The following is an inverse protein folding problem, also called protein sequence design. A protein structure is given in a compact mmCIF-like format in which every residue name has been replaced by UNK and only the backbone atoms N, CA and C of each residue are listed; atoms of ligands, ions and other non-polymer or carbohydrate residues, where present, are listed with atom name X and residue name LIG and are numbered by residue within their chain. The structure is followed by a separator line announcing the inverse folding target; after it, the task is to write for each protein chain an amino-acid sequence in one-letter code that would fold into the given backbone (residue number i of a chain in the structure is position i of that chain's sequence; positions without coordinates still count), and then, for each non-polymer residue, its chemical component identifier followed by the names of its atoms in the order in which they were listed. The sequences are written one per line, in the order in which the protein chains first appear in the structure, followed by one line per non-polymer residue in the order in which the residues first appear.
data_IF_812864523142
#
_entry.id   IF_812864523142
#
_cell.length_a   1.000
_cell.length_b   1.000
_cell.length_c   1.000
_cell.angle_alpha   90.00
_cell.angle_beta   90.00
_cell.angle_gamma   90.00
#
_symmetry.space_group_name_H-M   'P 1'
#
loop_
_entity.id
_entity.type
_entity.pdbx_description
1 polymer ?
#
# COMPACT_ATOMS: atom_id res chain seq x y z
N UNK A 1 13.00 -1.95 39.09
CA UNK A 1 11.25 -0.78 38.72
C UNK A 1 11.67 0.18 39.28
N UNK A 2 11.46 1.78 38.54
CA UNK A 2 11.32 3.15 39.19
C UNK A 2 10.15 3.58 39.76
N UNK A 3 10.58 4.63 40.58
CA UNK A 3 8.90 5.00 41.62
C UNK A 3 8.48 5.94 40.90
N UNK A 4 8.40 6.14 38.92
CA UNK A 4 7.13 6.65 38.76
C UNK A 4 6.13 5.82 38.66
N UNK A 5 5.96 4.44 38.41
CA UNK A 5 4.89 3.51 38.50
C UNK A 5 3.90 3.41 39.44
N UNK A 6 4.54 4.34 40.64
CA UNK A 6 3.51 4.21 42.01
C UNK A 6 2.51 6.05 41.89
N UNK A 7 2.68 6.54 41.00
CA UNK A 7 2.10 7.88 41.38
C UNK A 7 0.75 7.85 40.78
N UNK A 8 -0.25 8.36 40.96
CA UNK A 8 -1.66 8.38 40.28
C UNK A 8 -1.32 9.03 38.84
N UNK A 9 -0.46 10.72 38.81
CA UNK A 9 -0.41 11.05 37.64
C UNK A 9 0.01 10.46 36.08
N UNK A 10 1.59 9.20 37.27
CA UNK A 10 1.85 8.02 36.45
C UNK A 10 1.03 7.46 35.36
N UNK A 11 0.38 7.05 35.91
CA UNK A 11 -1.26 5.76 35.66
C UNK A 11 -1.96 6.57 34.52
N UNK A 12 -2.30 7.95 34.98
CA UNK A 12 -3.30 8.49 34.15
C UNK A 12 -2.28 8.92 32.71
N UNK A 13 -1.10 9.30 32.83
CA UNK A 13 -0.67 9.15 31.44
C UNK A 13 -0.05 8.31 31.14
N UNK A 14 0.09 6.85 31.77
CA UNK A 14 0.35 5.86 30.76
C UNK A 14 -1.45 5.04 30.23
N UNK A 15 -2.12 5.47 31.32
CA UNK A 15 -3.48 5.24 30.52
C UNK A 15 -3.70 6.30 29.21
N UNK A 16 -3.50 7.43 29.02
CA UNK A 16 -3.54 8.24 28.05
C UNK A 16 -2.74 7.82 26.69
N UNK A 17 -1.35 7.60 27.12
CA UNK A 17 -0.35 7.10 26.38
C UNK A 17 -0.80 6.14 25.97
N UNK A 18 -1.12 4.81 26.65
CA UNK A 18 -1.71 3.62 25.76
C UNK A 18 -3.29 4.00 24.60
N UNK A 19 -4.37 5.03 25.38
CA UNK A 19 -4.90 5.26 24.87
C UNK A 19 -5.07 6.22 23.10
N UNK A 20 -4.22 6.52 23.59
CA UNK A 20 -3.00 6.97 22.24
C UNK A 20 -2.56 6.37 21.21
N UNK A 21 -2.04 5.23 22.07
CA UNK A 21 -1.58 3.89 21.34
C UNK A 21 -2.44 3.35 20.36
N UNK A 22 -3.34 2.84 21.12
CA UNK A 22 -5.00 2.10 20.43
C UNK A 22 -5.23 3.01 19.38
N UNK A 23 -5.59 4.50 19.81
CA UNK A 23 -6.66 5.16 18.64
C UNK A 23 -5.64 5.56 17.39
N UNK A 24 -4.05 5.59 17.32
CA UNK A 24 -3.33 5.55 16.97
C UNK A 24 -3.27 4.00 15.80
N UNK A 25 -3.41 2.65 16.65
CA UNK A 25 -3.46 1.69 15.49
C UNK A 25 -4.62 1.43 15.09
N UNK A 26 -5.86 1.82 15.88
CA UNK A 26 -7.26 2.03 14.89
C UNK A 26 -7.60 2.21 13.41
N UNK A 27 -8.38 1.39 12.51
CA UNK A 27 -8.38 2.88 11.46
C UNK A 27 -9.39 3.10 11.68
N UNK A 28 -9.93 4.25 10.51
CA UNK A 28 -10.84 4.96 10.36
C UNK A 28 -12.33 4.54 10.40
N UNK A 29 -13.01 4.75 10.93
CA UNK A 29 -14.60 4.27 10.63
C UNK A 29 -15.08 3.87 9.14
N UNK A 30 -15.67 3.13 9.10
CA UNK A 30 -16.11 2.78 7.57
C UNK A 30 -16.94 3.95 6.88
N UNK A 31 -18.50 4.44 7.40
CA UNK A 31 -18.96 5.60 7.17
C UNK A 31 -17.80 6.95 6.73
N UNK A 32 -16.71 7.10 7.45
CA UNK A 32 -15.89 8.53 7.48
C UNK A 32 -15.12 8.08 5.85
N UNK A 33 -14.71 6.72 5.94
CA UNK A 33 -13.77 6.85 4.49
C UNK A 33 -15.23 6.62 3.09
N UNK A 34 -16.12 6.30 3.17
CA UNK A 34 -16.93 6.39 2.37
C UNK A 34 -18.09 8.09 2.44
N UNK A 35 -18.06 8.54 3.11
CA UNK A 35 -18.77 10.05 2.92
C UNK A 35 -17.84 10.40 1.83
N UNK A 36 -16.79 10.48 1.11
CA UNK A 36 -16.66 11.37 -0.14
C UNK A 36 -17.12 11.14 -1.36
N UNK A 37 -17.52 9.36 -1.56
CA UNK A 37 -17.93 8.78 -2.38
C UNK A 37 -19.03 9.36 -2.31
N UNK A 38 -20.01 9.66 -1.30
CA UNK A 38 -21.54 9.62 -1.27
C UNK A 38 -21.76 11.38 -2.12
N UNK A 39 -20.55 12.43 -1.38
CA UNK A 39 -20.65 13.63 -1.59
C UNK A 39 -20.03 13.80 -3.50
N UNK A 40 -19.45 13.23 -3.79
CA UNK A 40 -18.41 13.30 -5.48
C UNK A 40 -20.09 12.64 -6.39
N UNK A 41 -20.73 11.70 -6.04
CA UNK A 41 -22.20 11.01 -6.69
C UNK A 41 -23.16 12.15 -6.57
N UNK A 42 -23.20 13.11 -5.21
CA UNK A 42 -24.70 14.12 -4.96
C UNK A 42 -24.02 15.63 -5.87
N UNK A 43 -22.24 15.57 -5.74
CA UNK A 43 -21.84 16.92 -6.61
C UNK A 43 -22.38 16.06 -7.98
N UNK A 44 -21.76 15.39 -9.09
CA UNK A 44 -21.78 14.88 -9.96
C UNK A 44 -23.07 14.85 -10.44
N UNK A 45 -24.45 14.17 -9.57
CA UNK A 45 -25.70 14.52 -9.93
C UNK A 45 -26.20 15.78 -10.49
N UNK A 46 -25.76 16.70 -9.07
CA UNK A 46 -26.54 18.20 -9.10
C UNK A 46 -25.95 18.68 -10.46
N UNK A 47 -24.62 18.78 -10.60
CA UNK A 47 -24.12 18.98 -11.96
C UNK A 47 -24.41 18.32 -13.55
N UNK A 48 -24.94 17.54 -13.05
CA UNK A 48 -25.73 16.70 -14.65
C UNK A 48 -27.69 17.19 -14.25
N UNK A 49 -28.07 17.63 -13.10
CA UNK A 49 -29.02 17.81 -13.33
C UNK A 49 -29.61 19.51 -13.91
N UNK A 50 -28.29 20.29 -13.47
CA UNK A 50 -28.24 21.81 -14.16
C UNK A 50 -27.72 22.09 -15.13
N UNK A 51 -26.76 21.08 -16.09
CA UNK A 51 -26.61 20.59 -17.45
C UNK A 51 -27.68 20.33 -18.14
N UNK A 52 -28.18 18.82 -18.06
CA UNK A 52 -29.62 18.56 -19.10
C UNK A 52 -30.41 19.71 -19.00
N UNK A 53 -31.03 20.13 -17.79
CA UNK A 53 -32.23 20.99 -17.63
C UNK A 53 -31.87 22.28 -18.18
N UNK A 54 -30.71 22.95 -17.82
CA UNK A 54 -30.46 24.30 -18.52
C UNK A 54 -29.79 24.24 -19.57
N UNK A 55 -29.51 23.53 -20.23
CA UNK A 55 -28.99 23.12 -21.74
C UNK A 55 -30.20 22.61 -22.60
N UNK A 56 -30.81 22.12 -22.29
CA UNK A 56 -32.63 21.77 -23.20
C UNK A 56 -33.72 22.91 -22.49
N UNK A 57 -33.59 23.81 -21.59
CA UNK A 57 -34.38 25.05 -21.70
C UNK A 57 -34.11 26.33 -22.31
N UNK A 58 -32.58 26.31 -22.25
CA UNK A 58 -31.90 27.84 -22.96
C UNK A 58 -31.89 27.56 -24.81
N UNK A 59 -32.03 26.38 -25.01
CA UNK A 59 -32.18 26.16 -26.32
C UNK A 59 -33.25 25.79 -27.08
N UNK A 60 -34.16 25.39 -25.93
CA UNK A 60 -35.51 25.11 -26.59
C UNK A 60 -36.25 26.60 -26.66
N UNK A 61 -35.90 28.07 -26.10
CA UNK A 61 -36.43 28.75 -25.70
C UNK A 61 -35.84 29.85 -26.56
N UNK A 62 -35.48 29.62 -28.16
CA UNK A 62 -35.02 30.88 -28.72
C UNK A 62 -35.65 30.36 -31.02
N UNK A 63 -36.39 28.84 -30.66
CA UNK A 63 -36.85 28.82 -31.97
C UNK A 63 -38.14 29.09 -32.44
N UNK A 64 -39.10 29.90 -31.35
CA UNK A 64 -40.15 30.96 -31.42
C UNK A 64 -39.97 32.38 -32.24
N UNK A 65 -38.68 32.34 -32.92
CA UNK A 65 -38.23 33.30 -33.40
C UNK A 65 -37.58 33.13 -35.16
N UNK A 66 -38.20 33.21 -36.41
CA UNK A 66 -37.87 33.38 -37.95
C UNK A 66 -37.42 31.66 -38.59
N UNK A 67 -38.03 31.67 -39.40
CA UNK A 67 -38.14 30.57 -40.74
C UNK A 67 -36.59 30.27 -40.73
N UNK A 68 -36.05 29.14 -40.68
CA UNK A 68 -35.16 28.63 -41.24
C UNK A 68 -35.05 27.06 -41.04
N UNK A 69 -36.06 25.83 -41.80
CA UNK A 69 -35.14 24.87 -41.38
C UNK A 69 -35.11 24.17 -39.56
N UNK A 70 -36.05 23.16 -39.77
CA UNK A 70 -35.93 21.81 -38.56
C UNK A 70 -34.91 21.23 -39.45
N UNK A 71 -33.89 21.04 -38.48
CA UNK A 71 -33.65 20.43 -37.21
C UNK A 71 -32.62 20.89 -36.59
N UNK A 72 -32.50 22.28 -36.71
CA UNK A 72 -30.95 22.48 -36.21
C UNK A 72 -30.40 22.59 -34.94
N UNK A 73 -31.39 23.10 -33.89
CA UNK A 73 -31.22 23.19 -32.76
C UNK A 73 -31.37 21.66 -32.18
N UNK A 74 -32.30 21.13 -32.41
CA UNK A 74 -32.23 19.88 -32.15
C UNK A 74 -31.11 18.83 -32.40
N UNK A 75 -30.59 18.83 -33.19
CA UNK A 75 -29.11 18.10 -33.72
C UNK A 75 -28.15 19.08 -32.46
N UNK A 76 -28.20 20.43 -32.44
CA UNK A 76 -26.97 20.91 -30.94
C UNK A 76 -27.76 20.25 -29.85
N UNK A 77 -28.78 20.03 -29.43
CA UNK A 77 -29.06 19.67 -28.51
C UNK A 77 -28.12 18.15 -27.80
N UNK A 78 -29.00 17.37 -28.48
CA UNK A 78 -28.64 15.99 -28.96
C UNK A 78 -26.89 15.65 -28.77
N UNK A 79 -26.32 16.58 -29.66
CA UNK A 79 -24.70 16.44 -29.66
C UNK A 79 -24.05 16.80 -28.49
N UNK A 80 -24.82 17.78 -28.02
CA UNK A 80 -23.98 18.23 -26.73
C UNK A 80 -24.38 17.52 -25.65
N UNK A 81 -25.56 16.68 -25.24
CA UNK A 81 -26.05 15.94 -23.88
C UNK A 81 -25.56 14.49 -24.37
N UNK A 82 -24.98 14.04 -25.94
CA UNK A 82 -24.66 12.65 -26.57
C UNK A 82 -23.07 12.70 -25.46
N UNK A 83 -22.43 13.89 -26.09
CA UNK A 83 -21.09 14.31 -25.62
C UNK A 83 -20.68 14.20 -24.30
N UNK A 84 -21.75 15.12 -23.66
CA UNK A 84 -21.77 14.99 -22.31
C UNK A 84 -22.27 14.04 -21.03
N UNK A 85 -22.93 12.42 -21.51
CA UNK A 85 -23.44 11.76 -21.42
C UNK A 85 -22.44 10.71 -21.45
N UNK A 86 -21.46 10.25 -22.86
CA UNK A 86 -20.31 9.71 -22.94
C UNK A 86 -19.22 10.41 -21.84
N UNK A 87 -18.84 11.33 -21.70
CA UNK A 87 -17.87 11.74 -20.62
C UNK A 87 -18.37 11.70 -19.33
N UNK A 88 -19.41 11.43 -19.31
CA UNK A 88 -19.97 11.23 -17.84
C UNK A 88 -19.93 9.61 -17.49
N UNK A 89 -20.70 8.82 -18.40
CA UNK A 89 -20.50 7.58 -18.11
C UNK A 89 -19.24 6.86 -18.43
N UNK A 90 -18.23 7.20 -19.03
CA UNK A 90 -16.61 7.38 -18.92
C UNK A 90 -16.14 7.56 -17.27
N UNK A 91 -16.29 8.55 -17.10
CA UNK A 91 -16.04 9.49 -15.58
C UNK A 91 -16.75 8.60 -14.74
N UNK A 92 -18.01 8.29 -14.31
CA UNK A 92 -18.90 7.27 -13.69
C UNK A 92 -18.01 5.63 -13.36
N UNK A 93 -17.91 4.95 -14.97
CA UNK A 93 -17.02 3.78 -15.15
C UNK A 93 -15.77 3.30 -14.24
N UNK A 94 -14.84 4.31 -14.90
CA UNK A 94 -13.25 5.02 -14.00
C UNK A 94 -13.35 5.37 -12.83
N UNK A 95 -14.50 5.77 -12.43
CA UNK A 95 -14.73 5.79 -11.35
C UNK A 95 -15.14 5.02 -10.24
N UNK A 96 -16.41 3.93 -10.52
CA UNK A 96 -16.54 2.53 -10.01
C UNK A 96 -15.31 1.45 -10.29
N UNK A 97 -14.64 1.52 -11.63
CA UNK A 97 -13.70 0.74 -11.37
C UNK A 97 -12.10 0.92 -10.03
N UNK A 98 -12.03 2.27 -9.83
CA UNK A 98 -11.09 2.29 -9.09
C UNK A 98 -11.49 2.41 -7.55
N UNK A 99 -12.95 2.60 -7.05
CA UNK A 99 -13.32 2.38 -6.06
C UNK A 99 -13.50 1.21 -5.31
N UNK A 100 -13.69 0.12 -6.70
CA UNK A 100 -14.46 -1.40 -6.15
C UNK A 100 -12.79 -2.39 -7.12
N UNK A 101 -12.19 -1.85 -7.59
CA UNK A 101 -10.66 -2.36 -7.15
C UNK A 101 -9.83 -2.76 -6.03
N UNK A 102 -9.69 -3.76 -5.57
CA UNK A 102 -8.74 -3.51 -4.67
C UNK A 102 -7.07 -2.98 -4.37
N UNK A 103 -6.55 -2.31 -3.75
CA UNK A 103 -5.16 -1.58 -4.15
C UNK A 103 -4.48 -2.64 -4.10
N UNK A 104 -4.63 -3.56 -3.38
CA UNK A 104 -3.59 -4.92 -3.19
C UNK A 104 -3.37 -4.89 -1.84
N UNK A 105 -3.53 -6.02 -1.11
CA UNK A 105 -2.76 -5.91 0.27
C UNK A 105 -2.12 -6.69 0.62
N UNK A 106 -0.96 -6.34 1.37
CA UNK A 106 0.71 -6.77 1.81
C UNK A 106 0.12 -8.54 2.74
N UNK A 107 -0.62 -8.12 3.24
CA UNK A 107 -1.35 -9.43 4.35
C UNK A 107 -1.49 -10.55 3.21
N UNK A 108 -2.33 -10.53 2.08
CA UNK A 108 -3.16 -11.58 1.42
C UNK A 108 -1.68 -12.21 0.61
N UNK A 109 -0.51 -11.46 0.13
CA UNK A 109 0.73 -12.31 -0.24
C UNK A 109 1.23 -13.34 0.83
N UNK A 110 1.57 -12.58 2.20
CA UNK A 110 2.14 -12.93 3.42
C UNK A 110 1.07 -14.88 3.79
N UNK A 111 -0.56 -14.38 3.49
CA UNK A 111 -0.90 -15.93 3.90
C UNK A 111 -0.70 -16.85 2.42
N UNK A 112 -0.61 -16.54 0.94
CA UNK A 112 -0.26 -17.37 0.07
C UNK A 112 1.62 -18.06 0.32
N UNK A 113 2.34 -17.38 0.80
CA UNK A 113 3.70 -17.99 1.14
C UNK A 113 3.54 -18.60 2.03
N UNK A 114 3.21 -18.75 3.07
CA UNK A 114 3.11 -19.60 4.49
C UNK A 114 1.75 -21.00 3.48
N UNK A 115 0.90 -20.61 3.12
CA UNK A 115 0.21 -21.59 2.57
C UNK A 115 0.88 -22.74 1.27
N UNK A 116 1.49 -21.84 0.40
CA UNK A 116 2.39 -22.64 -0.28
C UNK A 116 3.68 -23.37 0.61
N UNK A 117 4.10 -22.56 1.47
CA UNK A 117 5.24 -23.59 2.26
C UNK A 117 4.97 -24.81 3.39
N UNK A 118 3.50 -24.77 3.46
CA UNK A 118 2.92 -25.60 4.03
C UNK A 118 2.51 -27.04 3.44
N UNK A 119 2.50 -26.62 1.96
CA UNK A 119 1.55 -27.49 1.15
C UNK A 119 2.88 -28.37 0.77
N UNK A 120 4.20 -27.71 0.21
CA UNK A 120 5.44 -28.55 -0.21
C UNK A 120 5.85 -28.90 0.91
N UNK A 121 6.21 -28.46 2.40
CA UNK A 121 6.35 -29.50 3.44
C UNK A 121 5.41 -30.77 3.69
N UNK A 122 4.25 -30.61 3.13
CA UNK A 122 3.06 -31.58 2.91
C UNK A 122 3.44 -32.93 2.28
N UNK A 123 4.12 -32.27 0.84
CA UNK A 123 4.25 -33.42 -0.77
C UNK A 123 5.86 -33.69 0.27
N UNK A 124 6.75 -32.98 0.76
CA UNK A 124 7.83 -33.83 0.90
C UNK A 124 7.92 -34.75 2.67
N UNK A 125 6.92 -34.42 3.38
CA UNK A 125 6.57 -35.96 4.37
C UNK A 125 5.87 -36.94 3.28
N UNK A 126 4.89 -37.12 2.74
CA UNK A 126 4.30 -37.57 1.69
C UNK A 126 5.64 -39.28 0.83
N UNK A 127 6.20 -38.19 0.46
CA UNK A 127 7.70 -38.79 -0.55
C UNK A 127 8.95 -39.70 0.38
N UNK A 128 8.65 -38.92 1.48
CA UNK A 128 9.30 -39.54 2.86
C UNK A 128 8.84 -40.87 3.10
N UNK A 129 7.81 -40.89 2.97
CA UNK A 129 6.68 -41.90 3.47
C UNK A 129 6.72 -42.84 2.50
N UNK A 130 7.38 -42.86 1.19
CA UNK A 130 7.32 -43.60 0.22
C UNK A 130 8.76 -44.04 0.33
N UNK A 131 9.70 -43.79 0.67
CA UNK A 131 11.07 -44.16 0.60
C UNK A 131 11.21 -44.75 1.88
N UNK A 132 10.79 -45.01 2.74
CA UNK A 132 11.47 -45.59 4.26
C UNK A 132 10.59 -47.10 3.83
N UNK A 133 9.63 -47.35 3.10
CA UNK A 133 9.27 -48.58 2.69
C UNK A 133 10.04 -49.64 1.87
N UNK A 134 10.83 -49.14 1.17
CA UNK A 134 11.68 -49.82 0.41
C UNK A 134 13.67 -50.17 0.94
N UNK A 135 13.55 -49.77 1.91
CA UNK A 135 15.26 -50.26 2.52
C UNK A 135 15.23 -50.98 3.48
N UNK A 136 14.47 -52.35 3.80
CA UNK A 136 14.13 -53.60 4.54
C UNK A 136 14.26 -54.67 3.74
N UNK A 137 15.39 -54.96 3.17
CA UNK A 137 15.35 -56.38 2.26
C UNK A 137 16.95 -56.33 1.71
N UNK A 138 16.98 -57.70 2.43
CA UNK A 138 18.18 -58.86 1.75
C UNK A 138 19.50 -57.98 1.84
N UNK A 139 20.55 -58.37 2.72
CA UNK A 139 21.72 -59.34 1.67
C UNK A 139 22.34 -59.90 2.88
N UNK A 140 22.62 -60.96 3.40
CA UNK A 140 23.54 -62.25 3.52
C UNK A 140 22.91 -63.74 3.08
N UNK A 141 24.25 -64.21 2.83
CA UNK A 141 23.90 -65.63 2.32
C UNK A 141 25.26 -66.41 3.14
N UNK A 142 24.69 -67.90 4.00
CA UNK A 142 25.61 -68.92 4.06
C UNK A 142 24.60 -70.42 4.59
N UNK A 143 24.79 -71.39 4.06
CA UNK A 143 24.82 -72.39 4.02
C UNK A 143 25.66 -73.41 5.15
N UNK A 144 25.76 -74.75 5.46
CA UNK A 144 24.71 -75.70 6.78
C UNK A 144 25.07 -76.08 7.23
N UNK A 145 24.58 -76.80 8.80
CA UNK A 145 25.02 -77.78 9.20
C UNK A 145 24.29 -78.54 10.18
N UNK A 146 23.92 -79.66 10.15
CA UNK A 146 22.67 -81.01 10.63
C UNK A 146 22.81 -81.41 11.53
N UNK A 147 21.21 -82.24 12.14
CA UNK A 147 21.28 -83.42 12.53
C UNK A 147 21.42 -84.01 13.91
N UNK A 148 20.46 -83.57 14.96
CA UNK A 148 20.39 -84.61 16.10
C UNK A 148 19.35 -84.82 17.04
N UNK A 149 18.55 -85.49 17.00
CA UNK A 149 17.70 -85.69 18.19
C UNK A 149 18.11 -86.98 18.76
N UNK A 150 17.22 -87.52 20.42
CA UNK A 150 16.08 -87.57 20.77
C UNK A 150 15.15 -87.50 21.66
N UNK A 151 14.00 -86.91 21.80
CA UNK A 151 13.19 -87.93 22.93
C UNK A 151 12.77 -88.63 23.94
N UNK A 152 12.22 -88.93 24.96
CA UNK A 152 11.18 -88.49 25.64
C UNK A 152 10.57 -88.03 26.71
N UNK A 153 9.26 -87.65 26.88
CA UNK A 153 7.34 -88.31 26.59
C UNK A 153 6.69 -87.37 26.50
N UNK A 154 5.65 -87.32 27.09
CA UNK A 154 4.43 -86.78 26.99
C UNK A 154 3.36 -87.12 28.19
N UNK A 155 2.03 -87.22 28.80
CA UNK A 155 0.68 -86.55 27.63
C UNK A 155 -0.23 -85.28 27.90
N UNK A 156 -0.51 -84.59 27.38
CA UNK A 156 -2.08 -84.44 27.43
C UNK A 156 -2.70 -83.27 27.97
N UNK A 157 -3.89 -82.51 28.52
CA UNK A 157 -4.39 -82.08 27.33
C UNK A 157 -5.09 -80.14 27.14
N UNK A 158 -5.41 -80.11 26.02
CA UNK A 158 -6.60 -79.30 25.80
C UNK A 158 -6.85 -78.17 26.63
N UNK A 159 -7.66 -77.08 25.97
CA UNK A 159 -8.42 -76.72 24.90
C UNK A 159 -8.95 -74.75 24.55
N UNK A 160 -8.78 -74.19 23.26
CA UNK A 160 -9.46 -73.00 23.36
C UNK A 160 -9.55 -71.47 23.41
N UNK A 161 -9.60 -70.80 22.72
CA UNK A 161 -9.91 -69.53 22.41
C UNK A 161 -11.09 -69.07 23.09
N UNK A 162 -11.29 -67.62 23.97
CA UNK A 162 -12.38 -66.82 23.71
C UNK A 162 -12.24 -65.63 23.77
N UNK A 163 -12.61 -65.09 22.76
CA UNK A 163 -13.03 -63.32 22.95
C UNK A 163 -14.49 -63.39 23.55
N UNK A 164 -14.90 -62.19 24.25
CA UNK A 164 -16.44 -61.59 24.07
C UNK A 164 -16.54 -60.80 25.42
N UNK A 165 -17.36 -59.32 25.15
CA UNK A 165 -18.13 -58.97 26.56
C UNK A 165 -19.21 -59.47 26.68
N UNK A 166 -19.49 -58.85 27.53
CA UNK A 166 -20.64 -58.80 28.44
C UNK A 166 -20.98 -58.18 29.74
N UNK A 167 -21.99 -57.31 30.10
CA UNK A 167 -22.68 -56.95 31.07
C UNK A 167 -22.75 -57.52 32.42
N UNK A 168 -23.01 -56.55 33.48
CA UNK A 168 -23.64 -56.42 34.17
C UNK A 168 -23.61 -55.63 35.73
N UNK A 169 -24.95 -54.57 35.62
CA UNK A 169 -24.65 -53.82 37.09
C UNK A 169 -24.05 -54.06 38.33
N UNK A 170 -24.03 -52.32 39.11
CA UNK A 170 -24.14 -51.94 40.42
C UNK A 170 -23.77 -50.49 40.66
N UNK A 171 -24.90 -50.27 40.80
CA UNK A 171 -24.66 -48.46 41.50
C UNK A 171 -23.96 -48.25 42.84
N UNK A 172 -23.61 -46.95 43.05
CA UNK A 172 -23.81 -46.11 44.20
C UNK A 172 -24.20 -44.57 43.24
N UNK A 173 -25.38 -43.76 43.58
CA UNK A 173 -25.53 -42.55 43.70
C UNK A 173 -24.53 -41.38 43.49
N UNK A 174 -24.80 -40.24 42.88
CA UNK A 174 -25.28 -39.07 43.61
C UNK A 174 -26.35 -37.79 42.63
N UNK A 175 -27.18 -36.83 42.93
CA UNK A 175 -27.59 -36.39 42.41
C UNK A 175 -26.59 -35.46 41.68
N UNK A 176 -27.09 -34.62 40.32
CA UNK A 176 -27.88 -33.12 40.32
C UNK A 176 -28.33 -33.49 39.00
N UNK A 177 -29.29 -32.72 38.59
CA UNK A 177 -30.23 -32.64 37.05
C UNK A 177 -29.71 -31.50 36.73
N UNK A 178 -28.91 -31.23 35.51
CA UNK A 178 -29.24 -30.34 34.80
C UNK A 178 -30.92 -30.17 33.77
N UNK A 179 -31.16 -29.17 33.12
CA UNK A 179 -31.54 -28.96 31.95
C UNK A 179 -31.47 -27.63 31.52
N UNK A 180 -30.31 -27.28 30.92
CA UNK A 180 -30.45 -27.37 29.34
C UNK A 180 -31.03 -25.65 28.84
N UNK A 181 -30.52 -25.04 28.52
CA UNK A 181 -30.41 -24.36 27.20
C UNK A 181 -29.12 -24.26 26.10
N UNK A 182 -28.90 -24.42 25.28
CA UNK A 182 -27.59 -24.43 24.20
C UNK A 182 -27.70 -23.02 23.36
N UNK A 183 -26.59 -22.98 22.84
CA UNK A 183 -26.09 -22.05 21.93
C UNK A 183 -25.11 -20.35 22.19
N UNK A 184 -24.20 -20.28 21.23
CA UNK A 184 -23.29 -20.69 20.72
C UNK A 184 -21.81 -19.77 20.53
N UNK A 185 -20.96 -20.62 20.37
CA UNK A 185 -18.99 -20.07 21.19
C UNK A 185 -18.90 -19.08 20.03
N UNK A 186 -18.54 -17.73 21.12
CA UNK A 186 -16.92 -17.28 21.33
C UNK A 186 -16.73 -17.71 22.14
N UNK A 187 -14.92 -17.15 22.09
CA UNK A 187 -14.29 -17.38 23.40
C UNK A 187 -14.04 -18.91 24.08
N UNK A 188 -12.90 -19.68 22.85
CA UNK A 188 -11.76 -20.57 23.08
C UNK A 188 -11.18 -20.66 22.39
N UNK A 189 -10.18 -20.65 22.02
CA UNK A 189 -8.95 -20.96 22.88
C UNK A 189 -7.48 -20.25 22.73
N UNK A 190 -6.84 -19.45 23.42
CA UNK A 190 -5.28 -19.32 23.16
C UNK A 190 -4.63 -19.82 24.00
N UNK A 191 -4.21 -21.02 23.39
CA UNK A 191 -2.96 -21.52 24.19
C UNK A 191 -1.81 -22.40 23.15
N UNK A 192 -0.80 -22.53 23.22
CA UNK A 192 -0.17 -23.88 22.63
C UNK A 192 0.80 -23.36 21.24
N UNK A 193 1.51 -22.39 21.01
CA UNK A 193 2.53 -22.57 19.95
C UNK A 193 3.35 -21.34 20.98
N UNK A 194 4.65 -22.04 21.31
CA UNK A 194 5.82 -21.36 21.91
C UNK A 194 7.06 -22.76 21.86
N UNK A 195 6.99 -22.85 21.02
CA UNK A 195 8.42 -23.99 20.20
C UNK A 195 8.39 -23.15 18.51
N UNK A 196 9.78 -22.67 18.49
CA UNK A 196 10.40 -22.83 17.30
C UNK A 196 12.00 -22.42 17.59
N UNK A 197 12.81 -22.89 17.85
CA UNK A 197 14.32 -23.13 18.46
C UNK A 197 15.33 -22.58 17.08
N UNK A 198 14.97 -21.60 16.68
CA UNK A 198 15.97 -21.18 15.26
C UNK A 198 15.37 -19.71 14.84
N UNK A 199 14.81 -18.74 15.83
CA UNK A 199 14.59 -17.25 15.75
C UNK A 199 16.06 -16.81 15.85
N UNK A 200 16.73 -15.92 14.25
CA UNK A 200 17.59 -15.31 14.59
C UNK A 200 17.60 -14.02 15.90
N UNK A 201 18.21 -14.37 17.03
CA UNK A 201 18.63 -14.16 18.08
C UNK A 201 18.53 -11.93 18.10
N UNK A 202 17.90 -11.53 18.28
CA UNK A 202 17.74 -9.55 18.65
C UNK A 202 18.03 -9.18 19.58
N UNK A 203 19.02 -8.52 20.05
CA UNK A 203 19.55 -7.99 21.16
C UNK A 203 18.42 -7.22 21.85
N UNK A 204 17.92 -7.28 23.10
CA UNK A 204 17.30 -6.60 23.74
C UNK A 204 17.52 -4.95 24.03
N UNK A 205 18.38 -4.37 23.48
CA UNK A 205 19.53 -3.18 23.81
C UNK A 205 19.67 -2.14 22.86
N UNK A 206 18.32 -1.96 22.25
CA UNK A 206 17.99 -0.22 21.86
C UNK A 206 17.34 -0.03 22.64
N UNK A 207 17.90 1.07 23.73
CA UNK A 207 17.11 2.00 24.53
C UNK A 207 16.45 3.20 23.83
N UNK A 208 14.81 2.35 24.02
CA UNK A 208 14.07 3.44 23.27
C UNK A 208 14.28 5.15 23.94
N UNK A 209 14.42 6.26 23.02
CA UNK A 209 15.10 7.67 24.17
C UNK A 209 13.55 8.42 24.61
N UNK A 210 13.56 8.35 25.75
CA UNK A 210 12.00 8.62 26.45
C UNK A 210 11.02 10.00 26.17
N UNK A 211 9.80 9.59 25.55
CA UNK A 211 9.13 10.32 24.74
C UNK A 211 8.61 11.36 26.02
N UNK A 212 9.17 12.65 26.06
CA UNK A 212 8.70 13.72 26.67
C UNK A 212 7.69 14.80 26.53
N UNK A 213 6.49 14.62 26.57
CA UNK A 213 5.85 15.98 26.28
C UNK A 213 5.99 17.27 26.81
N UNK A 214 5.89 18.21 25.70
CA UNK A 214 5.52 19.71 25.88
C UNK A 214 6.13 20.36 27.13
N UNK A 215 7.08 20.80 26.90
CA UNK A 215 7.59 22.20 27.44
C UNK A 215 8.31 23.01 26.82
N UNK A 216 8.48 24.38 26.39
CA UNK A 216 8.94 25.18 25.69
C UNK A 216 10.22 25.52 25.89
N UNK A 217 11.27 24.75 26.39
CA UNK A 217 12.66 25.03 26.46
C UNK A 217 13.67 25.12 24.83
N UNK A 218 14.46 26.22 24.87
CA UNK A 218 15.32 26.08 24.27
C UNK A 218 16.00 24.76 23.88
N UNK A 219 16.32 24.30 22.73
CA UNK A 219 17.41 22.72 22.86
C UNK A 219 18.36 23.63 21.94
N UNK A 220 19.33 24.23 22.44
CA UNK A 220 20.58 24.14 21.94
C UNK A 220 21.23 23.00 21.55
N UNK A 221 21.32 22.87 19.92
CA UNK A 221 21.80 22.01 19.41
C UNK A 221 23.00 21.80 19.44
N UNK A 222 23.46 20.45 19.77
CA UNK A 222 25.41 20.32 20.22
C UNK A 222 25.85 20.27 18.94
N UNK A 223 27.06 21.37 18.30
CA UNK A 223 27.82 20.90 17.65
C UNK A 223 28.65 20.02 17.34
N UNK A 224 28.35 19.25 16.07
CA UNK A 224 29.30 18.45 15.90
C UNK A 224 30.70 18.91 15.82
N UNK A 225 31.51 18.38 17.06
CA UNK A 225 32.82 18.84 17.31
C UNK A 225 33.80 18.53 15.75
N UNK A 226 34.26 19.87 15.89
CA UNK A 226 35.44 19.71 14.66
C UNK A 226 36.57 19.99 15.95
N UNK A 227 37.63 19.20 15.59
CA UNK A 227 38.97 18.70 15.68
C UNK A 227 39.84 20.42 15.50
N UNK A 228 40.16 21.24 16.53
CA UNK A 228 41.28 21.84 16.00
C UNK A 228 42.47 21.52 15.09
N UNK A 229 42.47 21.26 13.73
CA UNK A 229 43.73 20.89 12.74
C UNK A 229 42.84 20.78 11.44
N UNK A 230 42.23 20.61 11.39
CA UNK A 230 41.66 20.20 9.41
C UNK A 230 41.50 21.43 9.27
N UNK A 231 42.29 21.62 7.27
CA UNK A 231 42.04 22.82 6.73
C UNK A 231 40.10 22.24 5.92
N UNK A 232 39.88 24.00 5.95
CA UNK A 232 38.26 23.88 5.57
C UNK A 232 38.43 23.61 3.59
N UNK A 233 38.50 22.75 3.12
CA UNK A 233 38.52 22.42 2.12
C UNK A 233 37.61 22.58 0.98
N UNK A 234 37.78 23.96 0.06
CA UNK A 234 35.95 24.50 -0.41
C UNK A 234 36.09 23.43 -1.65
N UNK A 235 36.54 22.43 -1.94
CA UNK A 235 36.28 21.28 -2.53
C UNK A 235 35.10 20.03 -1.65
N UNK A 236 34.89 20.26 -0.37
CA UNK A 236 34.58 19.42 0.72
C UNK A 236 33.19 19.02 0.77
N UNK A 237 32.03 19.49 -0.25
CA UNK A 237 30.89 19.40 -0.49
C UNK A 237 30.50 18.42 -1.29
N UNK A 238 30.30 17.18 -1.26
CA UNK A 238 29.49 16.24 -1.74
C UNK A 238 28.23 15.83 -1.46
N UNK A 239 27.19 15.43 -2.04
CA UNK A 239 25.96 14.35 -2.13
C UNK A 239 26.31 13.48 -0.95
N UNK A 240 25.14 13.75 -0.17
CA UNK A 240 25.44 12.25 1.02
C UNK A 240 23.71 11.75 0.83
N UNK A 241 23.78 10.63 0.24
CA UNK A 241 22.37 9.44 0.16
C UNK A 241 22.24 8.93 1.70
N UNK A 242 21.46 8.13 1.39
CA UNK A 242 21.14 7.52 2.68
C UNK A 242 21.29 6.13 2.79
N UNK A 243 22.46 6.14 3.46
CA UNK A 243 23.07 4.86 3.81
C UNK A 243 22.24 3.42 4.40
N UNK A 244 21.38 3.91 4.87
CA UNK A 244 19.68 2.88 5.04
C UNK A 244 19.92 1.88 3.65
N UNK A 245 20.47 0.19 4.42
CA UNK A 245 20.25 -0.59 3.40
C UNK A 245 18.42 -1.25 2.98
N UNK A 246 17.90 -0.75 2.46
CA UNK A 246 16.29 -0.43 2.23
C UNK A 246 15.84 -2.12 1.44
N UNK A 247 16.59 -2.70 1.20
CA UNK A 247 15.90 -4.27 0.59
C UNK A 247 16.06 -5.22 1.67
N UNK A 248 17.24 -4.92 2.74
CA UNK A 248 17.03 -5.90 3.96
C UNK A 248 15.62 -5.99 4.53
N UNK A 249 15.11 -6.86 4.74
CA UNK A 249 13.89 -7.46 5.84
C UNK A 249 13.98 -6.65 6.92
N UNK A 250 14.83 -6.75 7.87
CA UNK A 250 14.54 -5.27 8.94
C UNK A 250 14.22 -3.96 8.92
N UNK A 251 15.04 -3.38 7.63
CA UNK A 251 14.22 -2.69 7.52
C UNK A 251 12.85 -1.90 7.21
N UNK A 252 12.19 -3.61 6.91
CA UNK A 252 10.36 -3.34 5.56
C UNK A 252 10.18 -3.83 7.05
N UNK A 253 9.80 -4.44 8.19
CA UNK A 253 9.32 -4.96 9.13
C UNK A 253 7.50 -4.62 9.73
N UNK A 254 6.82 -4.43 9.48
CA UNK A 254 5.98 -3.81 9.90
C UNK A 254 5.21 -4.22 11.45
N UNK A 255 5.54 -3.08 12.25
CA UNK A 255 5.05 -3.75 13.69
C UNK A 255 3.59 -3.39 14.33
N UNK A 256 2.88 -2.88 12.92
CA UNK A 256 1.26 -3.23 13.10
C UNK A 256 1.18 -4.54 12.66
N UNK A 257 1.60 -4.55 11.42
CA UNK A 257 0.90 -5.49 10.87
C UNK A 257 1.21 -6.80 10.99
N UNK A 258 2.80 -7.40 11.48
CA UNK A 258 3.36 -8.62 11.90
C UNK A 258 4.10 -8.85 10.89
N UNK A 259 4.40 -8.36 9.55
CA UNK A 259 4.44 -9.15 8.48
C UNK A 259 6.13 -7.70 7.96
N UNK A 260 7.00 -9.06 7.06
CA UNK A 260 7.86 -8.04 6.23
C UNK A 260 7.42 -7.61 5.26
N UNK A 261 7.02 -5.97 5.17
CA UNK A 261 6.48 -5.14 4.19
C UNK A 261 7.28 -5.85 2.46
N UNK A 262 6.32 -6.27 1.47
CA UNK A 262 7.21 -6.63 -0.35
C UNK A 262 7.62 -5.00 -0.39
N UNK A 263 8.11 -5.33 -1.51
CA UNK A 263 8.98 -4.09 -2.07
C UNK A 263 7.69 -2.97 -2.01
N UNK A 264 8.04 -1.62 -1.50
CA UNK A 264 7.09 -0.22 -2.27
C UNK A 264 5.77 -0.22 -1.36
N UNK A 265 5.64 -1.24 -0.41
CA UNK A 265 4.36 -1.76 0.48
C UNK A 265 4.64 -0.72 1.83
N UNK A 266 3.57 -0.12 2.28
CA UNK A 266 4.06 0.93 3.00
C UNK A 266 2.02 0.81 3.93
N UNK A 267 2.44 0.99 5.32
CA UNK A 267 0.89 0.73 6.36
C UNK A 267 0.46 2.00 6.18
N UNK A 268 -0.99 1.92 5.38
CA UNK A 268 -1.97 3.30 5.65
C UNK A 268 -2.48 2.83 6.98
N UNK A 269 -2.42 3.87 7.77
CA UNK A 269 -2.98 4.25 9.64
C UNK A 269 -4.51 4.59 9.20
N UNK A 270 -5.15 5.10 7.85
CA UNK A 270 -6.58 5.32 7.72
C UNK A 270 -7.36 3.76 7.59
N UNK A 271 -6.38 3.16 6.68
CA UNK A 271 -7.26 1.78 6.21
C UNK A 271 -6.37 0.55 7.28
N UNK A 272 -5.88 0.76 8.17
CA UNK A 272 -5.50 -0.15 9.02
C UNK A 272 -4.69 -1.17 8.65
N UNK A 273 -4.13 -1.31 7.10
CA UNK A 273 -2.89 -2.23 6.97
C UNK A 273 -1.99 -1.75 5.97
N UNK A 274 -0.90 -2.96 5.15
CA UNK A 274 0.10 -2.21 4.18
C UNK A 274 -0.54 -3.09 3.24
N UNK A 275 -0.69 -1.51 2.23
CA UNK A 275 -0.93 -1.63 0.74
C UNK A 275 0.52 -1.78 0.22
N UNK A 276 0.30 -2.80 -0.96
CA UNK A 276 1.11 -3.23 -1.93
C UNK A 276 1.42 -2.13 -2.85
N UNK A 277 2.77 -1.38 -3.43
CA UNK A 277 3.34 -0.28 -3.86
C UNK A 277 2.12 0.78 -3.35
N UNK A 278 2.21 1.13 -1.68
CA UNK A 278 1.53 2.53 -1.47
C UNK A 278 1.85 3.77 -1.69
N UNK A 279 0.93 4.25 -2.79
CA UNK A 279 0.81 5.53 -2.76
C UNK A 279 0.10 6.40 -2.31
N UNK A 280 -0.72 6.43 -1.84
CA UNK A 280 -1.65 7.45 -1.21
C UNK A 280 -2.74 6.75 -0.32
N UNK A 281 -3.63 7.46 0.46
CA UNK A 281 -4.63 7.45 1.08
C UNK A 281 -6.12 8.44 0.72
N UNK A 282 -6.83 7.87 -0.60
CA UNK A 282 -7.70 9.12 -1.13
C UNK A 282 -9.30 8.68 -0.86
N UNK A 283 -9.24 9.71 0.11
CA UNK A 283 -10.57 10.18 1.06
C UNK A 283 -11.37 9.97 -0.26
N UNK A 284 -11.31 10.67 -1.44
CA UNK A 284 -12.89 10.50 -2.80
C UNK A 284 -13.03 9.45 -2.82
N UNK A 285 -12.07 8.61 -3.17
CA UNK A 285 -12.37 6.79 -3.77
C UNK A 285 -12.21 6.02 -2.22
N UNK A 286 -13.02 6.52 -1.13
CA UNK A 286 -12.66 5.70 0.13
C UNK A 286 -12.15 4.37 0.86
N UNK A 287 -10.66 4.65 -0.03
CA UNK A 287 -9.41 3.86 0.09
C UNK A 287 -8.38 4.05 -0.33
N UNK A 288 -7.15 3.49 -0.36
CA UNK A 288 -6.09 3.34 -0.92
C UNK A 288 -5.86 3.69 -2.24
N UNK A 289 -4.55 4.17 -2.66
CA UNK A 289 -4.56 3.65 -4.05
C UNK A 289 -3.19 3.14 -4.25
N UNK A 290 -2.88 1.85 -4.55
CA UNK A 290 -1.74 0.78 -4.39
C UNK A 290 -1.70 0.09 -5.71
N UNK A 291 -0.67 -0.66 -6.02
CA UNK A 291 -0.59 -1.83 -6.95
C UNK A 291 -1.29 -1.77 -8.27
N UNK A 292 -2.54 -2.33 -7.80
CA UNK A 292 -3.32 -2.94 -8.60
C UNK A 292 -4.87 -1.71 -8.92
N UNK A 293 -4.87 -1.34 -8.72
CA UNK A 293 -5.78 0.11 -8.70
C UNK A 293 -5.61 1.71 -9.29
N UNK A 294 -3.91 1.84 -9.12
CA UNK A 294 -3.15 3.03 -9.66
C UNK A 294 -3.71 3.14 -11.03
N UNK A 295 -4.21 2.28 -11.70
CA UNK A 295 -3.91 2.34 -13.45
C UNK A 295 -5.73 2.97 -13.46
N UNK A 296 -6.25 2.41 -12.64
CA UNK A 296 -7.88 3.16 -12.71
C UNK A 296 -8.05 4.37 -12.24
N UNK A 297 -7.40 4.51 -11.39
CA UNK A 297 -7.26 6.24 -10.36
C UNK A 297 -7.14 6.96 -11.98
N UNK A 298 -5.69 6.88 -12.74
CA UNK A 298 -5.01 7.52 -13.68
C UNK A 298 -6.42 7.98 -14.55
N UNK A 299 -7.17 6.59 -14.78
CA UNK A 299 -7.85 6.94 -15.80
C UNK A 299 -9.46 7.40 -15.25
N UNK A 300 -9.68 7.57 -13.90
CA UNK A 300 -10.71 8.04 -13.48
C UNK A 300 -10.15 10.03 -13.34
N UNK A 301 -8.85 10.14 -13.37
CA UNK A 301 -8.19 11.21 -13.20
C UNK A 301 -8.67 12.03 -14.45
N UNK A 302 -8.24 11.17 -15.68
CA UNK A 302 -8.38 11.32 -17.37
C UNK A 302 -9.65 11.61 -17.57
N UNK A 303 -10.85 11.20 -17.19
CA UNK A 303 -12.19 10.83 -17.53
C UNK A 303 -12.36 12.14 -16.92
N UNK A 304 -12.79 12.01 -15.62
CA UNK A 304 -13.02 13.56 -15.10
C UNK A 304 -12.44 14.78 -15.53
N UNK A 305 -11.11 14.42 -15.62
CA UNK A 305 -10.73 15.88 -16.59
C UNK A 305 -11.65 16.61 -17.89
N UNK A 306 -11.76 15.74 -18.88
CA UNK A 306 -12.71 15.74 -19.64
C UNK A 306 -13.61 16.32 -19.48
N UNK A 307 -14.57 15.64 -18.79
CA UNK A 307 -15.91 15.69 -18.24
C UNK A 307 -16.13 17.19 -17.54
N UNK A 308 -15.32 17.20 -16.67
CA UNK A 308 -15.16 19.17 -16.13
C UNK A 308 -15.35 19.99 -16.83
N UNK A 309 -13.78 20.03 -17.71
CA UNK A 309 -13.38 20.99 -18.63
C UNK A 309 -14.44 21.27 -19.85
N UNK A 310 -15.28 19.69 -20.30
CA UNK A 310 -16.11 20.13 -21.30
C UNK A 310 -17.83 20.82 -20.82
N UNK A 311 -17.79 20.33 -19.50
CA UNK A 311 -18.59 20.73 -18.87
C UNK A 311 -18.88 22.40 -18.70
N UNK A 312 -17.50 23.08 -18.02
CA UNK A 312 -17.04 23.93 -17.72
C UNK A 312 -17.35 24.76 -19.30
N UNK A 313 -16.61 24.45 -20.55
CA UNK A 313 -16.85 25.22 -21.32
C UNK A 313 -18.08 25.30 -22.28
N UNK A 314 -18.55 24.72 -22.09
CA UNK A 314 -20.48 24.14 -22.46
C UNK A 314 -20.91 25.18 -21.78
N UNK A 315 -20.73 25.54 -20.40
CA UNK A 315 -22.06 26.06 -19.64
C UNK A 315 -21.60 27.60 -19.52
N UNK A 316 -20.09 27.58 -19.91
CA UNK A 316 -19.47 28.82 -19.74
C UNK A 316 -20.04 29.53 -21.19
N UNK A 317 -20.10 28.91 -22.07
CA UNK A 317 -20.18 29.54 -23.93
C UNK A 317 -22.23 29.59 -23.83
N UNK A 318 -22.52 28.35 -22.97
CA UNK A 318 -24.11 28.69 -23.02
C UNK A 318 -25.00 30.58 -21.88
N UNK A 319 -23.91 30.77 -20.49
CA UNK A 319 -23.82 31.42 -19.74
C UNK A 319 -23.66 32.65 -20.04
N UNK A 320 -22.55 32.97 -21.24
CA UNK A 320 -22.79 34.15 -21.96
C UNK A 320 -23.08 34.68 -23.19
N UNK A 321 -24.20 33.61 -23.94
CA UNK A 321 -25.42 33.70 -25.04
C UNK A 321 -26.24 34.55 -24.57
N UNK A 322 -26.94 33.76 -23.37
CA UNK A 322 -28.24 34.24 -22.76
C UNK A 322 -28.14 34.93 -21.80
N UNK A 323 -28.93 36.13 -21.64
CA UNK A 323 -28.37 37.70 -20.77
C UNK A 323 -29.35 36.56 -19.62
N UNK A 324 -28.63 37.30 -18.42
CA UNK A 324 -29.56 36.58 -16.85
C UNK A 324 -30.72 37.33 -17.13
N UNK A 325 -31.17 37.03 -16.13
CA UNK A 325 -32.89 37.63 -16.14
C UNK A 325 -33.76 37.04 -15.06
N UNK A 326 -33.12 35.67 -14.11
CA UNK A 326 -33.74 35.76 -13.11
C UNK A 326 -33.11 34.85 -11.70
N UNK A 327 -33.82 34.37 -11.05
CA UNK A 327 -33.23 33.54 -9.78
C UNK A 327 -32.65 32.27 -10.03
N UNK A 328 -33.17 31.78 -11.23
CA UNK A 328 -32.50 30.53 -11.72
C UNK A 328 -31.32 30.52 -12.42
N UNK A 329 -30.83 31.56 -12.59
CA UNK A 329 -29.59 32.01 -13.30
C UNK A 329 -28.40 32.01 -12.22
N UNK A 330 -28.60 31.94 -10.99
CA UNK A 330 -27.56 31.62 -10.17
C UNK A 330 -27.15 29.85 -10.08
N UNK A 331 -27.83 29.13 -10.86
CA UNK A 331 -27.31 27.63 -10.95
C UNK A 331 -26.22 27.17 -12.22
N UNK A 332 -26.02 28.13 -12.91
CA UNK A 332 -25.39 28.05 -13.58
C UNK A 332 -23.69 27.89 -13.31
N UNK A 333 -24.00 29.60 -12.67
CA UNK A 333 -22.50 30.29 -12.40
C UNK A 333 -21.92 29.23 -11.11
N UNK A 334 -22.83 28.58 -10.27
CA UNK A 334 -22.70 27.89 -8.98
C UNK A 334 -22.28 26.51 -9.71
N UNK A 335 -22.78 25.63 -10.71
CA UNK A 335 -22.18 24.65 -11.17
C UNK A 335 -21.28 25.07 -12.55
N UNK A 336 -20.87 26.23 -13.01
CA UNK A 336 -18.92 26.16 -13.78
C UNK A 336 -18.10 26.67 -12.54
N UNK A 337 -18.52 27.16 -11.81
CA UNK A 337 -17.43 27.47 -10.34
C UNK A 337 -17.54 26.03 -9.97
N UNK A 338 -17.94 24.83 -9.48
CA UNK A 338 -17.69 23.60 -9.33
C UNK A 338 -16.77 22.97 -9.79
N UNK A 339 -17.24 23.03 -11.07
CA UNK A 339 -16.63 21.72 -12.70
C UNK A 339 -15.49 22.81 -12.42
N UNK A 340 -15.22 24.20 -12.53
CA UNK A 340 -13.88 25.01 -12.85
C UNK A 340 -13.17 24.30 -11.26
N UNK A 341 -13.32 24.19 -10.32
CA UNK A 341 -12.82 23.81 -9.35
C UNK A 341 -12.00 22.45 -9.87
N UNK A 342 -13.50 22.07 -9.36
CA UNK A 342 -12.70 20.25 -9.74
C UNK A 342 -11.98 19.87 -10.76
N UNK A 343 -12.61 20.79 -12.14
CA UNK A 343 -11.83 20.43 -12.97
C UNK A 343 -10.01 20.92 -12.90
N UNK A 344 -9.71 22.14 -11.90
CA UNK A 344 -8.45 22.34 -11.80
C UNK A 344 -7.73 21.44 -10.82
N UNK A 345 -8.37 20.80 -10.10
CA UNK A 345 -8.22 19.57 -8.99
C UNK A 345 -7.40 18.33 -9.81
N UNK A 346 -8.95 18.01 -10.63
CA UNK A 346 -8.41 16.94 -11.77
C UNK A 346 -7.31 17.03 -12.45
N UNK A 347 -6.71 18.08 -13.40
CA UNK A 347 -5.92 17.97 -14.22
C UNK A 347 -4.20 18.06 -13.19
N UNK A 348 -4.48 18.78 -12.38
CA UNK A 348 -3.29 18.90 -11.14
C UNK A 348 -2.60 17.85 -10.54
N UNK A 349 -3.75 16.71 -10.40
CA UNK A 349 -3.49 15.26 -9.84
C UNK A 349 -2.94 14.81 -10.91
N UNK A 350 -3.88 14.69 -12.06
CA UNK A 350 -3.46 13.63 -13.75
C UNK A 350 -1.72 14.22 -13.66
N UNK A 351 -1.73 15.20 -14.01
CA UNK A 351 -0.29 16.13 -14.19
C UNK A 351 0.73 14.97 -13.27
N UNK A 352 0.26 15.17 -11.90
CA UNK A 352 0.85 14.39 -10.96
C UNK A 352 1.64 13.02 -10.98
N UNK A 353 0.28 12.44 -11.06
CA UNK A 353 0.39 10.98 -10.96
C UNK A 353 0.93 10.27 -12.08
N UNK A 354 0.58 11.24 -13.77
CA UNK A 354 1.41 10.92 -15.10
C UNK A 354 2.78 10.95 -14.86
N UNK A 355 3.06 12.21 -13.83
CA UNK A 355 4.65 12.41 -13.61
C UNK A 355 5.59 11.23 -12.66
N UNK A 356 4.58 10.94 -11.83
CA UNK A 356 5.15 10.13 -10.60
C UNK A 356 5.04 8.75 -12.14
N UNK A 357 4.69 8.30 -12.25
CA UNK A 357 3.84 6.95 -12.90
C UNK A 357 5.45 6.96 -14.38
N UNK A 358 5.38 8.22 -15.21
CA UNK A 358 6.90 8.30 -15.66
C UNK A 358 7.86 8.29 -14.93
N UNK A 359 7.93 8.37 -13.69
CA UNK A 359 9.81 8.25 -13.29
C UNK A 359 9.57 6.75 -12.19
N UNK A 360 8.33 6.17 -12.39
CA UNK A 360 8.23 4.90 -11.69
C UNK A 360 8.20 5.46 -10.34
N UNK A 361 7.77 6.17 -9.58
CA UNK A 361 7.93 6.48 -8.32
C UNK A 361 6.42 6.52 -8.24
N UNK A 362 5.91 6.24 -6.38
CA UNK A 362 4.96 6.60 -5.97
C UNK A 362 4.76 8.12 -5.29
N UNK A 363 4.17 8.82 -4.90
CA UNK A 363 3.88 9.49 -4.13
C UNK A 363 4.54 9.83 -3.12
N UNK A 364 5.07 8.55 -1.86
CA UNK A 364 5.89 8.36 -1.06
C UNK A 364 7.72 8.27 -1.49
N UNK A 365 7.62 7.94 -2.45
CA UNK A 365 9.23 7.65 -3.08
C UNK A 365 9.31 9.32 -3.63
N UNK A 366 8.71 9.79 -4.40
CA UNK A 366 8.79 11.37 -4.43
C UNK A 366 8.56 11.92 -2.99
N UNK A 367 7.75 11.90 -2.26
CA UNK A 367 8.70 12.86 -1.04
C UNK A 367 9.99 12.63 -0.43
N UNK A 368 10.19 10.99 -0.33
CA UNK A 368 11.84 11.07 -0.01
C UNK A 368 12.58 11.63 -0.90
N UNK A 369 12.34 11.55 -2.75
CA UNK A 369 13.26 12.36 -3.51
C UNK A 369 12.89 13.85 -3.57
N UNK A 370 11.64 14.32 -3.17
CA UNK A 370 11.57 15.94 -2.08
C UNK A 370 12.64 15.90 -1.12
N UNK A 371 12.49 15.68 -0.05
CA UNK A 371 13.24 15.59 1.18
C UNK A 371 14.33 15.79 1.05
N UNK A 372 15.32 15.02 -0.16
CA UNK A 372 16.66 14.84 -0.11
C UNK A 372 17.42 16.22 -0.89
N UNK A 373 16.04 16.44 -2.13
CA UNK A 373 16.33 17.77 -3.25
C UNK A 373 16.28 19.17 -1.74
N UNK A 374 15.58 19.09 -0.57
CA UNK A 374 15.53 19.78 0.10
C UNK A 374 16.94 19.95 1.07
N UNK A 375 17.54 19.05 1.47
CA UNK A 375 18.90 18.66 2.13
C UNK A 375 19.99 19.72 1.01
N UNK A 376 19.90 18.99 0.04
CA UNK A 376 20.71 19.61 -0.74
C UNK A 376 20.35 21.30 -0.69
N UNK A 377 19.79 21.76 -0.65
CA UNK A 377 19.11 23.21 -1.22
C UNK A 377 19.71 23.88 -0.01
N UNK A 378 19.39 23.76 1.42
CA UNK A 378 20.04 23.90 2.48
C UNK A 378 21.59 24.18 2.62
N UNK A 379 22.16 22.98 2.33
CA UNK A 379 23.37 23.06 2.30
C UNK A 379 24.13 23.81 1.34
N UNK A 380 23.42 23.73 0.09
CA UNK A 380 23.89 25.18 -0.74
C UNK A 380 23.66 26.58 -0.34
N UNK A 381 22.50 26.50 0.19
CA UNK A 381 22.28 28.00 0.74
C UNK A 381 23.49 28.37 1.98
N UNK A 382 23.83 27.56 2.59
CA UNK A 382 25.23 27.98 4.12
C UNK A 382 26.36 28.03 3.19
N UNK A 383 26.77 27.66 2.10
CA UNK A 383 28.30 27.43 1.81
C UNK A 383 27.92 28.70 0.29
N UNK A 384 26.83 28.89 -0.05
CA UNK A 384 27.27 29.85 -1.79
C UNK A 384 26.25 30.82 -1.14
N UNK A 385 26.49 31.96 -1.32
CA UNK A 385 25.45 33.33 -1.20
C UNK A 385 23.92 33.23 -2.13
N UNK A 386 22.98 33.97 -1.82
CA UNK A 386 21.94 33.85 -3.02
C UNK A 386 22.01 34.32 -4.37
N UNK A 387 23.37 35.07 -4.39
CA UNK A 387 23.73 35.87 -5.72
C UNK A 387 24.48 34.43 -6.61
N UNK A 388 25.20 33.43 -5.83
CA UNK A 388 25.82 32.71 -6.72
C UNK A 388 25.36 31.51 -7.75
N UNK A 389 24.42 31.55 -8.16
CA UNK A 389 23.20 31.01 -8.58
C UNK A 389 24.30 29.88 -9.83
N UNK A 390 25.18 30.42 -10.48
CA UNK A 390 26.23 29.84 -11.58
C UNK A 390 26.73 28.31 -10.65
N UNK A 391 27.59 28.88 -9.53
CA UNK A 391 28.20 28.00 -8.58
C UNK A 391 27.21 27.12 -8.33
N UNK A 392 26.03 27.13 -7.85
CA UNK A 392 24.69 26.17 -6.92
C UNK A 392 24.29 25.45 -8.16
N UNK A 393 24.33 25.92 -9.33
CA UNK A 393 23.74 25.11 -10.76
C UNK A 393 24.70 23.97 -11.24
N UNK A 394 26.34 24.26 -10.86
CA UNK A 394 27.92 23.45 -11.16
C UNK A 394 27.76 22.43 -10.16
N UNK A 395 27.71 23.09 -9.10
CA UNK A 395 27.73 21.84 -7.53
C UNK A 395 26.05 21.06 -8.13
N UNK A 396 25.25 21.00 -8.15
CA UNK A 396 24.17 20.43 -8.20
C UNK A 396 24.71 19.31 -9.46
N UNK A 397 25.13 20.09 -10.85
CA UNK A 397 25.78 19.29 -12.05
C UNK A 397 26.73 18.15 -11.74
N UNK A 398 27.49 18.62 -10.70
CA UNK A 398 28.52 17.77 -10.00
C UNK A 398 28.33 16.40 -9.21
N UNK A 399 27.19 16.55 -8.47
CA UNK A 399 26.22 15.58 -7.78
C UNK A 399 25.80 14.74 -8.78
N UNK A 400 25.32 15.08 -9.72
CA UNK A 400 23.97 14.72 -10.45
C UNK A 400 25.44 13.49 -11.70
N UNK A 401 26.89 14.12 -12.03
CA UNK A 401 27.49 13.34 -12.73
C UNK A 401 28.29 12.03 -11.18
N UNK A 402 28.50 12.13 -10.21
CA UNK A 402 29.22 11.52 -8.89
C UNK A 402 27.84 10.69 -8.75
N UNK A 403 26.68 10.66 -8.86
CA UNK A 403 25.54 9.98 -8.30
C UNK A 403 24.72 10.14 -9.18
N UNK A 404 24.21 10.22 -10.65
CA UNK A 404 23.41 10.45 -11.08
C UNK A 404 21.57 11.46 -10.32
N UNK A 405 20.94 11.43 -11.14
CA UNK A 405 20.15 12.40 -10.98
C UNK A 405 18.54 12.06 -10.00
N UNK A 406 18.46 12.90 -9.06
CA UNK A 406 17.70 12.31 -7.68
C UNK A 406 16.27 12.18 -8.51
N UNK A 407 15.85 11.37 -8.31
CA UNK A 407 14.65 10.93 -8.59
C UNK A 407 14.46 9.91 -9.84
N UNK A 408 15.43 9.95 -10.83
CA UNK A 408 15.79 8.96 -11.55
C UNK A 408 16.86 7.74 -11.15
N UNK A 409 17.90 8.22 -12.27
CA UNK A 409 18.87 7.36 -11.48
C UNK A 409 19.18 7.01 -10.57
N UNK A 410 18.88 7.88 -9.55
CA UNK A 410 19.00 8.01 -7.90
C UNK A 410 17.14 7.08 -7.29
N UNK A 411 16.61 6.88 -7.77
CA UNK A 411 15.61 6.40 -7.42
C UNK A 411 15.54 4.60 -7.91
N UNK A 412 15.55 3.87 -6.76
CA UNK A 412 15.59 2.46 -7.55
C UNK A 412 14.75 1.42 -7.63
N UNK A 413 13.44 2.25 -8.18
CA UNK A 413 12.72 1.80 -8.74
C UNK A 413 12.78 2.12 -10.53
N UNK A 414 13.75 2.98 -10.84
CA UNK A 414 13.87 3.25 -12.42
C UNK A 414 14.41 2.81 -12.94
N UNK A 415 13.55 2.44 -13.99
CA UNK A 415 13.60 1.78 -15.22
C UNK A 415 14.48 1.67 -16.75
N UNK A 416 15.42 2.70 -16.45
CA UNK A 416 15.88 3.08 -17.17
C UNK A 416 15.31 4.23 -18.46
N UNK A 417 13.49 3.81 -19.24
CA UNK A 417 13.17 4.22 -20.18
C UNK A 417 11.53 4.93 -19.17
N UNK A 418 10.96 5.82 -19.73
CA UNK A 418 9.76 6.57 -19.26
C UNK A 418 8.73 5.22 -20.10
N UNK A 419 8.95 4.96 -20.91
CA UNK A 419 7.99 4.19 -21.54
C UNK A 419 7.97 2.81 -20.71
N UNK A 420 8.99 1.98 -20.70
CA UNK A 420 9.13 1.00 -19.60
C UNK A 420 7.98 1.64 -18.13
N UNK A 421 8.64 1.92 -17.52
CA UNK A 421 7.68 3.12 -16.43
C UNK A 421 6.55 3.06 -16.64
N UNK A 422 5.96 3.41 -17.81
CA UNK A 422 4.59 3.30 -17.83
C UNK A 422 3.77 2.30 -18.29
N UNK A 423 4.78 1.61 -19.22
CA UNK A 423 3.55 0.15 -19.42
C UNK A 423 3.56 -0.89 -18.08
N UNK A 424 4.90 -0.76 -17.54
CA UNK A 424 4.77 -1.21 -15.83
C UNK A 424 3.40 -0.77 -14.88
N UNK A 425 2.55 0.16 -15.23
CA UNK A 425 1.93 0.53 -14.57
C UNK A 425 0.21 0.49 -15.38
N UNK A 426 0.15 0.93 -16.76
CA UNK A 426 -0.96 1.45 -17.67
C UNK A 426 -1.18 0.12 -18.61
N UNK A 427 0.71 -0.43 -18.82
CA UNK A 427 0.43 -1.98 -19.83
C UNK A 427 -0.38 -2.93 -19.33
N UNK A 428 -0.41 -3.96 -20.32
CA UNK A 428 -1.46 -5.04 -20.40
C UNK A 428 -1.12 -5.81 -19.54
N UNK A 429 -0.22 -5.98 -18.85
CA UNK A 429 0.40 -7.18 -17.61
C UNK A 429 0.87 -6.50 -16.69
N UNK A 430 0.35 -5.34 -15.67
CA UNK A 430 1.21 -4.63 -14.92
C UNK A 430 1.80 -5.31 -13.66
N UNK A 431 2.53 -4.63 -13.06
CA UNK A 431 3.14 -5.42 -12.01
C UNK A 431 2.61 -6.22 -11.08
N UNK A 432 3.03 -7.33 -10.58
CA UNK A 432 2.32 -7.81 -9.36
C UNK A 432 2.19 -7.54 -8.07
N UNK A 433 2.42 -6.28 -8.15
CA UNK A 433 2.81 -5.42 -6.58
C UNK A 433 3.84 -5.90 -5.52
N UNK A 434 4.72 -6.94 -5.72
CA UNK A 434 5.49 -7.67 -4.63
C UNK A 434 6.53 -7.37 -5.46
N UNK A 435 7.19 -8.25 -6.64
CA UNK A 435 8.59 -8.08 -7.18
C UNK A 435 8.43 -7.10 -8.07
N UNK A 436 9.23 -5.71 -7.71
CA UNK A 436 10.07 -5.08 -8.92
C UNK A 436 11.29 -4.99 -9.42
N UNK A 437 12.05 -4.85 -10.57
CA UNK A 437 13.46 -4.89 -10.90
C UNK A 437 14.24 -3.98 -10.30
N UNK A 438 14.85 -4.19 -9.75
CA UNK A 438 16.17 -3.16 -8.50
C UNK A 438 16.98 -2.58 -9.76
N UNK A 439 16.88 -1.18 -9.96
CA UNK A 439 17.70 -0.13 -10.75
C UNK A 439 19.44 -0.50 -10.28
N UNK A 440 20.24 -1.40 -11.02
CA UNK A 440 21.36 -1.80 -10.87
C UNK A 440 22.70 -0.48 -10.30
N UNK A 441 22.38 0.53 -10.05
CA UNK A 441 23.07 1.77 -9.79
C UNK A 441 22.74 2.02 -8.07
N UNK A 442 22.29 0.94 -7.73
CA UNK A 442 22.15 0.26 -6.14
C UNK A 442 22.95 -0.66 -5.92
N UNK A 443 23.21 -1.41 -4.42
CA UNK A 443 23.91 -2.40 -4.14
C UNK A 443 23.41 -3.36 -3.78
N UNK A 444 23.67 -4.55 -3.51
CA UNK A 444 22.84 -5.65 -3.07
C UNK A 444 21.80 -5.46 -1.90
N UNK A 445 22.29 -4.31 -1.02
CA UNK A 445 21.60 -4.17 0.05
C UNK A 445 20.63 -2.33 -0.05
N UNK A 446 20.22 -2.49 -1.38
CA UNK A 446 20.00 -1.20 -1.82
C UNK A 446 19.88 0.54 -1.23
N UNK A 447 21.36 0.19 -0.90
CA UNK A 447 21.91 1.92 -1.21
C UNK A 447 22.57 1.81 -2.21
N UNK A 448 22.74 4.02 -2.27
CA UNK A 448 22.86 4.41 -3.73
C UNK A 448 24.17 4.18 -3.56
N UNK A 449 24.79 3.89 -5.06
CA UNK A 449 26.62 3.84 -5.15
C UNK A 449 26.54 5.20 -6.07
N UNK A 450 28.27 5.11 -6.32
CA UNK A 450 28.23 6.62 -7.23
C UNK A 450 28.57 5.70 -8.69
N UNK A 451 28.59 6.74 -9.56
CA UNK A 451 29.36 6.42 -11.06
C UNK A 451 29.72 5.02 -11.23
N UNK A 452 31.50 5.52 -10.44
CA UNK A 452 32.22 5.13 -10.39
C UNK A 452 32.42 3.59 -10.15
N UNK A 453 31.24 3.06 -9.42
CA UNK A 453 31.03 1.54 -9.01
C UNK A 453 29.85 1.31 -9.88
N UNK A 454 28.99 2.13 -10.97
CA UNK A 454 28.03 1.32 -11.71
C UNK A 454 28.85 0.23 -12.77
N UNK A 455 27.21 -0.31 -13.14
CA UNK A 455 27.47 -1.02 -14.52
C UNK A 455 28.34 -0.60 -15.48
N UNK A 456 28.92 -0.80 -16.50
CA UNK A 456 29.97 0.29 -17.19
C UNK A 456 29.20 0.58 -18.34
N UNK A 457 28.15 -0.15 -18.95
CA UNK A 457 26.98 -0.13 -19.78
C UNK A 457 25.93 0.95 -19.59
N UNK A 458 26.54 1.62 -18.11
CA UNK A 458 25.44 2.70 -17.57
C UNK A 458 25.71 3.65 -16.99
N UNK A 459 27.31 3.56 -16.89
CA UNK A 459 28.48 4.88 -16.43
C UNK A 459 28.10 6.09 -17.42
#
# INVERSE_FOLDING_TARGET
MTSRDRTCCGVIEDARIEARKRRVNKPQPWIVRKFAICLFLAVAGYVSYVYIGRVCERIIARDDGISASLPTWIIRIVVFLVIYSIFLLLTLWSYAKVVFTSPGLARDVDHDQHTQGSRTQSSFTLQRDFQTSLSSGFSESALPRTVGTPMPQRPNASHHRGSSRTRTHSIPNHHISNTNTIKSPDEARVRDVLANPEAPYVPDSIALPPITTGSARSRRREPNGFGPGESRNVNGISRRPSATPILLPENRYCSRCKIIKPYRAHHCRACGTCVLRYDHHCPWIGQCVGAFNQKFFINFLFWGSVSCWWTFGSLLGIYRKFSPGGASDLEIPIAIGLVGLFGLFFIGLLMTQVHLTLNNQTTVESMHAKAMREREQVVLAREFQWWQFRAKRETRRRWNQEWGRIGKEGNIWWLGDYRANWEAVMGRCPDDGVNYPVNPRFDAQGRWTRREEWPEELQ
#
